data_IF_509588668443
#
_entry.id   IF_509588668443
#
_cell.length_a   1.000
_cell.length_b   1.000
_cell.length_c   1.000
_cell.angle_alpha   90.00
_cell.angle_beta   90.00
_cell.angle_gamma   90.00
#
_symmetry.space_group_name_H-M   'P 1'
#
loop_
_entity.id
_entity.type
_entity.pdbx_description
1 polymer ?
#
# COMPACT_ATOMS: atom_id res chain seq x y z
N UNK A 1 -20.46 0.50 8.98
CA UNK A 1 -19.46 -0.11 8.18
C UNK A 1 -18.51 1.14 7.37
N UNK A 2 -17.59 1.31 7.04
CA UNK A 2 -17.01 1.92 6.14
C UNK A 2 -16.76 1.55 4.47
N UNK A 3 -17.13 2.83 4.02
CA UNK A 3 -17.41 1.80 2.55
C UNK A 3 -15.92 2.30 1.66
N UNK A 4 -15.42 1.12 1.30
CA UNK A 4 -14.08 1.37 0.49
C UNK A 4 -13.75 0.92 -0.88
N UNK A 5 -13.33 1.57 -1.67
CA UNK A 5 -12.97 1.81 -3.58
C UNK A 5 -11.72 1.16 -3.39
N UNK A 6 -11.60 0.02 -4.04
CA UNK A 6 -10.54 -0.87 -4.52
C UNK A 6 -9.97 -0.41 -5.39
N UNK A 7 -8.35 -0.34 -5.19
CA UNK A 7 -7.53 0.44 -6.23
C UNK A 7 -6.37 -0.34 -6.55
N UNK A 8 -6.18 -1.27 -6.08
CA UNK A 8 -5.46 -2.08 -6.67
C UNK A 8 -5.22 -3.64 -5.47
N UNK A 9 -5.03 -4.73 -6.39
CA UNK A 9 -4.83 -6.11 -5.86
C UNK A 9 -3.43 -6.72 -6.29
N UNK A 10 -3.41 -7.45 -5.56
CA UNK A 10 -1.87 -8.53 -6.00
C UNK A 10 -2.19 -9.99 -5.37
N UNK A 11 -2.17 -10.66 -6.58
CA UNK A 11 -2.41 -12.07 -5.91
C UNK A 11 -1.44 -13.06 -6.23
N UNK A 12 -1.25 -13.82 -5.44
CA UNK A 12 -0.63 -15.56 -6.66
C UNK A 12 -0.87 -15.44 -7.56
N UNK A 13 -0.33 -15.93 -8.84
CA UNK A 13 1.00 -16.20 -9.06
C UNK A 13 1.48 -14.39 -9.00
N UNK A 14 0.76 -13.59 -8.96
CA UNK A 14 1.47 -11.84 -9.02
C UNK A 14 1.99 -11.83 -7.57
N UNK A 15 3.20 -10.92 -7.50
CA UNK A 15 3.71 -10.57 -6.30
C UNK A 15 4.73 -9.31 -7.14
N UNK A 16 5.22 -8.56 -5.27
CA UNK A 16 5.81 -7.80 -5.62
C UNK A 16 7.15 -7.80 -5.78
N UNK A 17 7.61 -7.85 -7.09
CA UNK A 17 9.17 -8.27 -7.49
C UNK A 17 10.63 -7.04 -6.72
N UNK A 18 10.01 -5.51 -6.88
CA UNK A 18 10.70 -4.96 -6.44
C UNK A 18 9.49 -3.71 -5.45
N UNK A 19 10.88 -3.22 -4.67
CA UNK A 19 10.06 -2.78 -3.58
C UNK A 19 11.10 -1.49 -3.34
N UNK A 20 11.23 0.26 -3.46
CA UNK A 20 12.00 1.16 -3.44
C UNK A 20 11.86 2.09 -2.56
N UNK A 21 11.97 2.33 -0.94
CA UNK A 21 11.69 2.90 -0.23
C UNK A 21 12.48 4.09 -0.31
N UNK A 22 11.67 5.85 -0.44
CA UNK A 22 12.35 7.18 -0.37
C UNK A 22 12.05 8.08 0.49
N UNK A 23 12.79 8.26 1.64
CA UNK A 23 12.17 9.85 2.52
C UNK A 23 12.12 10.69 1.38
N UNK A 24 11.00 11.55 1.31
CA UNK A 24 10.55 12.88 0.55
C UNK A 24 11.35 13.83 1.46
N UNK A 25 12.10 15.37 0.61
CA UNK A 25 11.98 16.48 1.61
C UNK A 25 10.77 16.95 1.86
N UNK A 26 9.88 16.73 1.78
CA UNK A 26 8.77 17.48 1.80
C UNK A 26 8.57 16.78 3.35
N UNK A 27 8.49 17.30 4.35
CA UNK A 27 7.98 17.25 5.96
C UNK A 27 8.80 15.85 6.41
N UNK A 28 9.56 14.94 5.87
CA UNK A 28 10.02 13.66 6.13
C UNK A 28 8.51 12.80 6.17
N UNK A 29 8.18 12.66 4.86
CA UNK A 29 6.99 11.41 4.24
C UNK A 29 7.74 10.48 3.34
N UNK A 30 7.24 9.47 3.65
CA UNK A 30 7.89 8.71 3.61
C UNK A 30 7.12 7.68 1.98
N UNK A 31 7.78 7.69 0.75
CA UNK A 31 7.22 7.00 -0.73
C UNK A 31 7.46 5.96 -0.69
N UNK A 32 6.99 4.67 -0.91
CA UNK A 32 6.86 3.20 -1.11
C UNK A 32 6.66 2.94 -2.77
N UNK A 33 7.56 2.54 -3.56
CA UNK A 33 7.12 2.07 -5.20
C UNK A 33 7.28 0.82 -4.65
N UNK A 34 6.15 0.20 -5.46
CA UNK A 34 6.02 -1.56 -5.51
C UNK A 34 5.67 -1.47 -6.78
N UNK A 35 6.52 -2.60 -7.29
CA UNK A 35 6.69 -2.72 -8.23
C UNK A 35 6.66 -4.43 -8.84
N UNK A 36 5.09 -4.86 -9.41
CA UNK A 36 4.67 -6.16 -9.72
C UNK A 36 4.36 -6.41 -11.31
N UNK A 37 4.61 -7.44 -11.94
CA UNK A 37 4.74 -7.70 -13.18
C UNK A 37 4.21 -6.45 -14.16
N UNK A 38 2.82 -5.94 -14.26
CA UNK A 38 2.22 -5.58 -14.87
C UNK A 38 1.89 -3.66 -14.11
N UNK A 39 2.71 -3.79 -12.86
CA UNK A 39 1.96 -2.40 -12.52
C UNK A 39 2.84 -2.15 -11.58
N UNK A 40 2.96 -0.54 -11.62
CA UNK A 40 3.55 0.17 -10.36
C UNK A 40 2.88 0.86 -9.67
N UNK A 41 3.05 0.61 -8.04
CA UNK A 41 1.95 1.92 -7.22
C UNK A 41 2.57 2.31 -6.35
N UNK A 42 2.51 3.31 -6.40
CA UNK A 42 3.37 4.45 -5.54
C UNK A 42 2.54 4.68 -3.90
N UNK A 43 2.93 4.72 -2.73
CA UNK A 43 2.20 5.13 -1.74
C UNK A 43 2.80 6.13 -1.03
N UNK A 44 1.91 6.70 -0.16
CA UNK A 44 2.90 8.13 0.36
C UNK A 44 2.34 8.17 1.84
N UNK A 45 2.99 8.05 2.68
CA UNK A 45 2.40 8.27 3.89
C UNK A 45 4.00 8.40 5.29
N UNK A 46 3.60 7.83 6.43
CA UNK A 46 4.40 8.17 7.51
C UNK A 46 4.67 6.90 8.34
N UNK A 47 4.89 6.68 9.50
CA UNK A 47 5.18 5.34 10.24
C UNK A 47 4.52 4.07 9.77
N UNK A 48 2.95 4.46 9.86
CA UNK A 48 2.67 3.81 9.97
C UNK A 48 2.52 2.27 8.32
N UNK A 49 3.01 3.45 7.17
CA UNK A 49 3.67 3.04 5.64
C UNK A 49 4.81 2.24 6.09
N UNK A 50 5.65 2.81 6.85
CA UNK A 50 7.34 2.15 6.64
C UNK A 50 6.78 0.83 7.52
N UNK A 51 6.25 0.40 8.50
CA UNK A 51 5.75 -0.68 9.43
C UNK A 51 5.72 -1.93 8.35
N UNK A 52 4.76 -1.72 7.24
CA UNK A 52 4.14 -1.90 6.39
C UNK A 52 5.01 -3.11 5.65
N UNK A 53 6.06 -2.32 5.14
CA UNK A 53 7.21 -2.64 4.23
C UNK A 53 7.78 -4.22 4.10
N UNK A 54 7.61 -4.46 5.11
CA UNK A 54 8.24 -6.36 5.30
C UNK A 54 7.15 -7.21 4.98
N UNK A 55 6.13 -6.79 5.27
CA UNK A 55 4.99 -7.70 4.65
C UNK A 55 4.44 -7.44 3.52
N UNK A 56 4.62 -6.13 3.29
CA UNK A 56 4.66 -6.16 1.34
C UNK A 56 5.23 -6.83 0.86
N UNK A 57 6.76 -7.17 0.95
CA UNK A 57 7.65 -7.77 0.30
C UNK A 57 7.00 -9.73 0.52
N UNK A 58 6.56 -10.15 1.73
CA UNK A 58 6.24 -11.07 2.28
C UNK A 58 4.85 -11.96 1.90
N UNK A 59 4.23 -11.11 1.38
CA UNK A 59 2.74 -11.05 1.20
C UNK A 59 2.23 -11.79 -0.10
N UNK A 60 1.20 -12.91 -0.05
CA UNK A 60 0.98 -13.69 -1.29
C UNK A 60 -0.46 -13.01 -1.53
N UNK A 61 -1.14 -11.95 -0.59
CA UNK A 61 -1.83 -11.40 -1.25
C UNK A 61 -2.17 -9.90 -0.67
N UNK A 62 -2.15 -8.86 -1.32
CA UNK A 62 -2.11 -7.89 -1.05
C UNK A 62 -3.56 -6.75 -1.44
N UNK A 63 -3.89 -5.94 -0.84
CA UNK A 63 -5.34 -5.15 -1.33
C UNK A 63 -4.76 -3.52 -0.65
N UNK A 64 -5.28 -3.05 -1.68
CA UNK A 64 -5.24 -1.33 -1.09
C UNK A 64 -6.20 -0.85 -1.85
N UNK A 65 -6.90 -0.42 -0.85
CA UNK A 65 -8.12 0.21 -0.72
C UNK A 65 -8.38 1.88 -0.61
N UNK A 66 -9.43 2.72 -0.45
CA UNK A 66 -9.21 4.18 -0.40
C UNK A 66 -10.52 4.01 0.36
N UNK A 67 -10.78 4.64 1.71
CA UNK A 67 -11.42 4.97 2.47
C UNK A 67 -12.38 5.65 2.15
N UNK A 68 -13.84 5.20 1.87
CA UNK A 68 -14.96 6.67 1.39
C UNK A 68 -15.76 7.15 2.46
N UNK A 69 -16.22 8.38 2.26
CA UNK A 69 -17.29 8.93 3.12
C UNK A 69 -16.56 9.39 4.55
N UNK A 70 -15.27 9.73 4.94
CA UNK A 70 -14.81 9.71 5.79
C UNK A 70 -14.38 11.43 5.95
N UNK A 71 -14.42 11.87 7.19
CA UNK A 71 -13.70 12.50 7.65
C UNK A 71 -12.46 13.21 7.78
N UNK A 72 -11.80 12.29 7.36
CA UNK A 72 -10.00 12.43 7.44
C UNK A 72 -9.42 12.75 6.43
N UNK A 73 -8.60 13.49 6.80
CA UNK A 73 -7.72 14.25 5.57
C UNK A 73 -6.19 13.74 5.43
N UNK A 74 -6.11 12.31 6.35
CA UNK A 74 -5.15 11.71 6.12
C UNK A 74 -5.18 9.99 6.90
N UNK A 75 -4.09 9.10 6.11
CA UNK A 75 -5.00 7.68 6.57
C UNK A 75 -5.91 7.03 5.92
N UNK A 76 -6.36 7.31 4.96
CA UNK A 76 -7.47 7.27 3.86
C UNK A 76 -7.59 5.85 3.06
N UNK A 77 -5.91 5.75 2.64
CA UNK A 77 -5.67 4.40 2.11
C UNK A 77 -5.26 3.42 2.87
N UNK A 78 -5.80 1.99 2.71
CA UNK A 78 -5.74 1.15 3.76
C UNK A 78 -4.56 0.57 2.93
N UNK A 79 -3.95 -0.47 3.50
CA UNK A 79 -3.31 -1.47 3.05
C UNK A 79 -3.92 -2.83 3.64
N UNK A 80 -4.02 -3.84 2.62
CA UNK A 80 -4.21 -5.26 3.25
C UNK A 80 -3.44 -6.14 3.05
N UNK A 81 -2.68 -7.07 3.85
CA UNK A 81 -1.36 -7.68 4.01
C UNK A 81 -1.79 -9.00 4.27
N UNK A 82 -2.12 -10.24 3.60
CA UNK A 82 -1.95 -11.62 3.76
C UNK A 82 -0.59 -12.65 3.84
N UNK A 83 0.25 -12.82 4.85
CA UNK A 83 0.98 -13.80 5.01
C UNK A 83 0.99 -14.85 5.25
N UNK A 84 1.15 -16.03 4.54
CA UNK A 84 0.32 -16.90 5.06
C UNK A 84 -1.08 -17.48 5.69
N UNK A 85 -1.92 -17.29 5.31
CA UNK A 85 -3.06 -16.94 5.95
C UNK A 85 -3.33 -15.81 7.28
N UNK A 86 -1.88 -15.48 7.66
CA UNK A 86 -1.79 -14.24 8.25
C UNK A 86 -2.34 -12.80 8.28
N UNK A 87 -3.44 -12.05 8.47
CA UNK A 87 -3.50 -10.64 8.34
C UNK A 87 -3.48 -9.97 9.08
N UNK A 88 -2.38 -8.62 8.23
CA UNK A 88 -1.69 -7.48 8.72
C UNK A 88 -2.58 -5.97 8.14
N UNK A 89 -3.07 -5.05 8.59
CA UNK A 89 -3.44 -3.82 7.76
C UNK A 89 -2.85 -2.68 8.54
N UNK A 90 -2.15 -1.81 7.41
CA UNK A 90 -1.70 -0.50 7.82
C UNK A 90 -2.52 0.70 6.81
N UNK A 91 -1.85 1.49 7.44
CA UNK A 91 -2.26 2.98 6.46
C UNK A 91 -1.76 3.84 5.88
N UNK A 92 -1.83 4.68 4.77
CA UNK A 92 -1.35 5.87 4.57
C UNK A 92 -1.92 6.73 3.72
N UNK A 93 -1.80 7.82 3.11
CA UNK A 93 -2.10 9.50 3.23
C UNK A 93 -3.01 9.12 1.25
N UNK A 94 -1.85 8.63 0.65
CA UNK A 94 -1.93 8.83 -0.70
C UNK A 94 -1.46 7.64 -1.44
N UNK A 95 -2.28 7.36 -2.67
CA UNK A 95 -1.87 6.28 -3.37
C UNK A 95 -1.38 6.67 -5.29
N UNK A 96 -0.52 6.62 -5.94
CA UNK A 96 -0.86 6.26 -7.34
C UNK A 96 -0.64 5.18 -7.76
N UNK A 97 -1.42 4.56 -8.90
CA UNK A 97 -1.15 3.17 -9.66
C UNK A 97 -0.96 3.51 -11.24
N UNK A 98 0.15 2.77 -11.49
CA UNK A 98 0.31 3.22 -12.43
C UNK A 98 0.50 1.28 -13.60
N UNK A 99 0.01 1.72 -14.65
CA UNK A 99 -0.32 0.33 -15.46
C UNK A 99 1.24 0.50 -16.57
N UNK A 100 1.69 0.14 -16.46
CA UNK A 100 3.31 -0.78 -17.20
C UNK A 100 2.89 -1.41 -18.65
#
# INVERSE_FOLDING_TARGET
MSDYKKLFECVRPDFIGNLTAVRTEEQGVLKLSLRSNNQTVELYGFEDLADSVSDLLSSDHITISQELNTYKEFGTIRIECWVNESYSEYWCDRVNVEQT
#
